data_IF_973134849197
#
_entry.id   IF_973134849197
#
_cell.length_a   1.000
_cell.length_b   1.000
_cell.length_c   1.000
_cell.angle_alpha   90.00
_cell.angle_beta   90.00
_cell.angle_gamma   90.00
#
_symmetry.space_group_name_H-M   'P 1'
#
loop_
_entity.id
_entity.type
_entity.pdbx_description
1 polymer ?
#
# COMPACT_ATOMS: atom_id res chain seq x y z
N UNK A 1 7.83 40.08 -34.83
CA UNK A 1 8.38 40.37 -33.33
C UNK A 1 7.76 40.00 -32.49
N UNK A 2 6.09 39.94 -32.85
CA UNK A 2 5.01 39.62 -32.25
C UNK A 2 5.33 37.72 -31.97
N UNK A 3 4.74 36.95 -33.32
CA UNK A 3 5.31 35.84 -33.37
C UNK A 3 6.09 35.28 -32.45
N UNK A 4 7.37 35.93 -32.07
CA UNK A 4 8.35 35.26 -31.59
C UNK A 4 8.13 35.15 -30.43
N UNK A 5 7.57 36.30 -29.41
CA UNK A 5 7.52 36.38 -28.13
C UNK A 5 6.39 35.39 -27.79
N UNK A 6 4.80 34.77 -28.66
CA UNK A 6 4.33 33.70 -28.40
C UNK A 6 4.56 32.35 -28.36
N UNK A 7 5.65 32.22 -29.25
CA UNK A 7 6.43 30.63 -28.90
C UNK A 7 6.99 31.02 -28.25
N UNK A 8 7.40 31.91 -27.30
CA UNK A 8 8.72 32.01 -26.48
C UNK A 8 8.12 31.92 -24.91
N UNK A 9 6.55 32.22 -24.66
CA UNK A 9 5.59 32.20 -23.62
C UNK A 9 5.17 31.07 -23.21
N UNK A 10 4.52 30.14 -25.07
CA UNK A 10 4.49 28.95 -24.51
C UNK A 10 5.12 28.26 -24.35
N UNK A 11 6.41 27.93 -24.49
CA UNK A 11 7.63 27.34 -24.15
C UNK A 11 7.78 26.92 -22.60
N UNK A 12 7.66 28.51 -21.90
CA UNK A 12 7.83 28.40 -20.77
C UNK A 12 6.77 27.83 -20.12
N UNK A 13 5.53 28.72 -20.66
CA UNK A 13 3.94 27.80 -19.66
C UNK A 13 4.19 26.24 -20.13
N UNK A 14 4.72 25.68 -20.97
CA UNK A 14 4.46 24.19 -20.70
C UNK A 14 5.39 23.71 -20.17
N UNK A 15 6.97 24.27 -19.89
CA UNK A 15 7.82 23.86 -18.94
C UNK A 15 7.52 24.06 -17.67
N UNK A 16 6.81 24.63 -16.75
CA UNK A 16 5.87 25.21 -15.80
C UNK A 16 4.92 23.75 -15.19
N UNK A 17 3.70 23.76 -16.93
CA UNK A 17 2.70 22.70 -16.90
C UNK A 17 3.56 21.50 -16.84
N UNK A 18 4.36 21.27 -17.31
CA UNK A 18 5.32 19.80 -17.29
C UNK A 18 5.88 19.71 -15.57
N UNK A 19 6.26 20.67 -15.25
CA UNK A 19 7.04 20.53 -14.00
C UNK A 19 6.11 20.45 -12.57
N UNK A 20 4.92 21.29 -13.23
CA UNK A 20 3.34 20.95 -12.06
C UNK A 20 3.13 20.03 -12.42
N UNK A 21 2.84 18.84 -13.60
CA UNK A 21 2.50 17.76 -13.52
C UNK A 21 3.24 16.39 -12.66
N UNK A 22 4.43 16.82 -12.54
CA UNK A 22 5.19 15.90 -11.79
C UNK A 22 4.80 15.99 -10.62
N UNK A 23 5.13 17.43 -10.40
CA UNK A 23 4.98 17.44 -8.77
C UNK A 23 3.35 16.88 -8.42
N UNK A 24 2.13 17.11 -9.24
CA UNK A 24 0.97 16.82 -8.78
C UNK A 24 1.02 15.34 -8.51
N UNK A 25 1.26 14.61 -9.65
CA UNK A 25 1.18 12.99 -9.44
C UNK A 25 1.93 12.48 -8.24
N UNK A 26 2.73 12.98 -7.62
CA UNK A 26 3.90 12.51 -6.91
C UNK A 26 2.98 12.95 -5.65
N UNK A 27 2.35 14.70 -5.31
CA UNK A 27 1.31 14.58 -4.37
C UNK A 27 0.14 13.66 -4.21
N UNK A 28 -0.11 13.77 -5.26
CA UNK A 28 -1.26 12.38 -5.70
C UNK A 28 -1.16 11.28 -5.15
N UNK A 29 -0.05 10.94 -5.25
CA UNK A 29 0.43 8.91 -4.66
C UNK A 29 0.23 9.41 -3.48
N UNK A 30 1.45 10.09 -2.86
CA UNK A 30 1.28 10.29 -0.87
C UNK A 30 -0.39 10.82 -0.82
N UNK A 31 -1.09 11.34 -1.72
CA UNK A 31 -2.46 11.12 -0.58
C UNK A 31 -3.20 9.76 -0.67
N UNK A 32 -3.05 9.36 -1.69
CA UNK A 32 -3.61 7.91 -2.09
C UNK A 32 -2.99 6.81 -1.04
N UNK A 33 -1.58 6.91 -0.86
CA UNK A 33 -1.03 5.92 0.23
C UNK A 33 -1.43 6.43 1.24
N UNK A 34 -1.92 7.88 2.07
CA UNK A 34 -2.37 7.97 2.88
C UNK A 34 -4.08 7.65 3.43
N UNK A 35 -4.83 7.44 2.25
CA UNK A 35 -6.30 7.14 1.73
C UNK A 35 -5.98 5.64 1.95
N UNK A 36 -5.23 4.67 1.34
CA UNK A 36 -4.81 3.37 1.64
C UNK A 36 -4.53 2.84 3.14
N UNK A 37 -3.83 3.74 3.90
CA UNK A 37 -3.47 3.48 5.22
C UNK A 37 -4.31 4.50 6.61
N UNK A 38 -5.27 4.88 6.27
CA UNK A 38 -6.47 5.33 6.36
C UNK A 38 -7.49 3.76 7.01
N UNK A 39 -7.41 3.14 8.24
CA UNK A 39 -8.63 2.34 8.27
C UNK A 39 -9.82 2.30 7.71
N UNK A 40 -10.35 3.66 7.40
CA UNK A 40 -12.09 3.57 7.18
C UNK A 40 -11.96 4.03 5.81
N UNK A 41 -11.13 4.15 4.84
CA UNK A 41 -11.18 4.57 3.53
C UNK A 41 -10.61 3.40 2.75
N UNK A 42 -9.18 2.74 2.95
CA UNK A 42 -8.46 1.71 2.47
C UNK A 42 -8.30 2.08 0.84
N UNK A 43 -8.06 0.87 -0.06
CA UNK A 43 -8.19 0.89 -1.32
C UNK A 43 -10.01 0.92 -1.81
N UNK A 44 -10.59 1.23 -1.01
CA UNK A 44 -12.21 1.41 -1.46
C UNK A 44 -12.65 2.43 -1.53
N UNK A 45 -12.06 3.70 -0.68
CA UNK A 45 -12.27 5.03 -1.54
C UNK A 45 -11.79 5.36 -2.60
N UNK A 46 -10.65 4.96 -3.17
CA UNK A 46 -10.08 5.05 -4.20
C UNK A 46 -10.56 4.99 -5.09
N UNK A 47 -11.30 3.22 -5.43
CA UNK A 47 -12.19 2.90 -5.95
C UNK A 47 -13.74 3.83 -6.46
N UNK A 48 -13.83 4.23 -5.15
CA UNK A 48 -15.39 5.08 -5.17
C UNK A 48 -14.35 6.24 -6.12
N UNK A 49 -13.92 7.16 -4.79
CA UNK A 49 -13.48 8.37 -6.00
C UNK A 49 -13.03 8.33 -7.76
N UNK A 50 -12.76 7.17 -8.07
CA UNK A 50 -12.39 6.84 -9.73
C UNK A 50 -13.87 6.85 -10.61
N UNK A 51 -14.42 5.70 -9.59
CA UNK A 51 -16.14 5.04 -10.03
C UNK A 51 -16.99 6.62 -10.44
N UNK A 52 -16.93 7.00 -9.01
CA UNK A 52 -18.28 7.94 -8.90
C UNK A 52 -17.65 9.47 -9.37
N UNK A 53 -16.41 10.03 -9.05
CA UNK A 53 -16.54 11.05 -9.57
C UNK A 53 -15.66 11.55 -10.88
N UNK A 54 -14.58 10.55 -11.22
CA UNK A 54 -14.28 10.77 -12.59
C UNK A 54 -14.94 9.60 -13.48
N UNK A 55 -15.77 8.93 -13.18
CA UNK A 55 -16.28 7.91 -13.99
C UNK A 55 -15.52 7.48 -14.97
N UNK A 56 -14.66 7.03 -14.58
CA UNK A 56 -13.97 6.16 -15.22
C UNK A 56 -14.48 4.65 -16.13
N UNK A 57 -14.38 4.08 -17.13
CA UNK A 57 -14.90 2.58 -17.48
C UNK A 57 -13.83 1.70 -16.28
N UNK A 58 -14.94 0.36 -16.40
CA UNK A 58 -14.21 -0.48 -15.64
C UNK A 58 -12.95 -1.25 -16.07
N UNK A 59 -12.51 -1.00 -17.24
CA UNK A 59 -11.30 -1.11 -17.36
C UNK A 59 -10.13 -0.47 -17.28
N UNK A 60 -10.60 0.86 -17.30
CA UNK A 60 -9.64 2.09 -16.95
C UNK A 60 -9.48 1.83 -15.14
N UNK A 61 -10.48 1.63 -14.96
CA UNK A 61 -10.63 1.73 -13.63
C UNK A 61 -9.57 0.50 -12.47
N UNK A 62 -9.95 -0.78 -13.20
CA UNK A 62 -8.76 -1.48 -12.70
C UNK A 62 -7.53 -1.97 -13.21
N UNK A 63 -7.23 -1.31 -14.62
CA UNK A 63 -5.84 -0.27 -14.70
C UNK A 63 -5.62 0.24 -13.93
N UNK A 64 -6.30 1.70 -13.77
CA UNK A 64 -5.85 2.49 -12.12
C UNK A 64 -5.35 1.45 -11.06
N UNK A 65 -6.35 0.82 -10.85
CA UNK A 65 -6.40 0.16 -9.21
C UNK A 65 -5.58 -0.43 -8.85
N UNK A 66 -5.07 -1.53 -10.24
CA UNK A 66 -3.71 -2.17 -10.37
C UNK A 66 -2.57 -1.61 -10.12
N UNK A 67 -2.26 -0.29 -10.93
CA UNK A 67 -1.15 0.62 -11.05
C UNK A 67 -0.54 1.16 -9.17
N UNK A 68 -1.86 1.15 -8.84
CA UNK A 68 -1.57 2.08 -7.26
C UNK A 68 -1.56 0.99 -6.29
N UNK A 69 -2.36 -0.24 -6.16
CA UNK A 69 -1.83 -1.30 -5.29
C UNK A 69 0.10 -1.40 -5.21
N UNK A 70 0.16 -1.67 -7.16
CA UNK A 70 1.80 -2.54 -7.39
C UNK A 70 2.68 -1.07 -6.91
N UNK A 71 1.83 -0.12 -6.80
CA UNK A 71 2.94 1.50 -6.42
C UNK A 71 2.93 1.14 -4.59
N UNK A 72 1.85 0.78 -4.04
CA UNK A 72 2.49 1.04 -2.44
C UNK A 72 2.95 -0.34 -2.41
N UNK A 73 3.04 -1.33 -2.64
CA UNK A 73 3.48 -2.46 -2.84
C UNK A 73 4.82 -2.52 -2.36
N UNK A 74 5.23 -1.52 -3.72
CA UNK A 74 6.47 -1.36 -4.02
C UNK A 74 7.55 -0.24 -3.18
N UNK A 75 6.48 0.81 -2.64
CA UNK A 75 6.47 1.32 -1.56
C UNK A 75 6.74 0.60 -0.44
N UNK A 76 6.70 0.27 -0.09
CA UNK A 76 6.15 -1.09 1.10
C UNK A 76 7.41 -1.61 1.34
N UNK A 77 7.98 -2.28 0.54
CA UNK A 77 8.64 -3.00 0.64
C UNK A 77 10.05 -2.05 0.13
N UNK A 78 10.24 -1.15 -0.24
CA UNK A 78 11.71 -0.42 -0.57
C UNK A 78 12.08 0.07 0.73
N UNK A 79 11.44 0.27 1.27
CA UNK A 79 11.22 1.69 2.51
C UNK A 79 11.02 0.98 3.96
N UNK A 80 9.45 -0.58 4.04
CA UNK A 80 9.47 -0.30 5.29
C UNK A 80 9.73 -1.75 5.35
N UNK A 81 9.89 -2.84 4.29
CA UNK A 81 9.80 -3.79 4.46
C UNK A 81 11.88 -4.22 4.92
N UNK A 82 12.42 -3.44 3.92
CA UNK A 82 13.81 -3.94 3.69
C UNK A 82 14.31 -3.77 5.09
N UNK A 83 14.05 -2.22 5.57
CA UNK A 83 14.84 -2.01 7.21
C UNK A 83 14.06 -2.99 8.34
N UNK A 84 13.35 -3.78 8.01
CA UNK A 84 13.25 -5.06 9.11
C UNK A 84 13.78 -6.65 9.29
N UNK A 85 14.40 -6.54 7.73
CA UNK A 85 15.39 -7.82 7.58
C UNK A 85 16.40 -7.99 7.69
N UNK A 86 17.45 -6.64 8.25
CA UNK A 86 18.66 -6.97 8.66
C UNK A 86 19.62 -7.56 10.08
N UNK A 87 18.69 -7.93 10.65
CA UNK A 87 19.07 -8.16 12.21
C UNK A 87 18.65 -10.05 12.70
N UNK A 88 18.28 -10.77 11.39
CA UNK A 88 17.81 -11.88 12.26
C UNK A 88 17.91 -13.03 11.16
N UNK A 89 19.34 -14.02 11.08
CA UNK A 89 19.35 -15.44 10.52
C UNK A 89 19.98 -15.99 11.55
N UNK A 90 20.18 -16.86 12.76
CA UNK A 90 20.46 -17.71 13.41
C UNK A 90 19.42 -18.31 13.50
N UNK A 91 19.57 -20.05 13.55
CA UNK A 91 18.54 -20.93 13.74
C UNK A 91 18.52 -22.29 13.50
N UNK A 92 19.42 -23.01 14.32
CA UNK A 92 19.37 -24.66 14.09
C UNK A 92 18.32 -25.52 13.53
N UNK A 93 18.79 -26.30 12.76
CA UNK A 93 18.38 -27.50 12.53
C UNK A 93 18.00 -28.83 13.27
N UNK A 94 17.52 -29.44 14.41
CA UNK A 94 17.73 -29.96 15.40
C UNK A 94 17.36 -31.82 14.20
N UNK A 95 17.86 -32.78 14.29
CA UNK A 95 17.57 -34.03 13.70
C UNK A 95 16.88 -34.99 14.31
N UNK A 96 15.69 -35.67 13.96
CA UNK A 96 15.43 -36.99 14.94
C UNK A 96 14.84 -37.69 13.50
N UNK A 97 15.59 -38.72 13.54
CA UNK A 97 15.31 -40.39 12.68
C UNK A 97 13.84 -41.03 13.38
N UNK A 98 12.96 -41.33 12.03
CA UNK A 98 12.20 -42.76 12.61
C UNK A 98 11.94 -43.30 11.16
N UNK A 99 12.16 -44.54 10.59
CA UNK A 99 11.50 -44.92 9.55
C UNK A 99 10.02 -45.71 9.39
N UNK A 100 9.11 -45.26 8.60
CA UNK A 100 8.08 -46.37 8.20
C UNK A 100 7.95 -46.22 6.42
N UNK A 101 7.86 -46.91 6.08
CA UNK A 101 8.02 -47.47 4.52
C UNK A 101 6.58 -46.57 3.87
N UNK A 102 7.06 -46.28 2.29
CA UNK A 102 6.47 -45.97 1.01
C UNK A 102 5.50 -45.20 0.84
N UNK A 103 4.37 -45.54 1.75
CA UNK A 103 3.25 -44.42 1.06
C UNK A 103 3.64 -43.17 2.19
N UNK A 104 4.02 -42.63 3.34
CA UNK A 104 4.73 -42.00 4.14
C UNK A 104 5.72 -40.70 3.06
N UNK A 105 5.81 -41.45 2.43
CA UNK A 105 7.17 -40.61 1.30
C UNK A 105 6.34 -39.64 0.53
N UNK A 106 5.28 -40.10 -0.23
CA UNK A 106 4.26 -38.93 -1.24
C UNK A 106 3.55 -37.87 0.18
N UNK A 107 3.32 -38.76 1.15
CA UNK A 107 2.86 -37.80 2.17
C UNK A 107 3.52 -36.53 3.01
N UNK A 108 4.90 -37.09 2.62
CA UNK A 108 5.93 -36.56 3.45
C UNK A 108 5.88 -35.23 2.54
N UNK A 109 6.30 -35.90 1.05
CA UNK A 109 6.62 -35.06 0.51
C UNK A 109 4.88 -33.82 0.07
N UNK A 110 4.02 -34.49 0.18
CA UNK A 110 2.99 -33.29 0.28
C UNK A 110 3.23 -32.14 1.56
N UNK A 111 3.73 -32.67 2.53
CA UNK A 111 3.51 -31.71 3.70
C UNK A 111 4.99 -30.98 3.26
N UNK A 112 5.88 -31.64 2.88
CA UNK A 112 7.19 -30.94 2.58
C UNK A 112 6.73 -29.61 1.57
N UNK A 113 6.04 -30.10 0.22
CA UNK A 113 5.53 -29.07 -0.64
C UNK A 113 4.80 -28.35 0.18
N UNK A 114 3.69 -28.74 0.78
CA UNK A 114 2.66 -27.70 1.65
C UNK A 114 3.59 -26.66 2.52
N UNK A 115 4.66 -27.52 3.25
CA UNK A 115 5.36 -26.56 4.26
C UNK A 115 6.22 -25.45 3.29
N UNK A 116 6.33 -25.85 2.14
CA UNK A 116 7.39 -25.04 1.46
C UNK A 116 6.39 -24.09 0.50
N UNK A 117 5.56 -24.23 0.29
CA UNK A 117 3.94 -23.49 -0.51
C UNK A 117 3.83 -22.32 0.88
N UNK A 118 3.16 -23.11 2.24
CA UNK A 118 3.04 -22.24 3.37
C UNK A 118 4.66 -21.25 3.76
N UNK A 119 5.81 -21.85 3.95
CA UNK A 119 6.75 -20.93 4.03
C UNK A 119 7.06 -19.84 3.31
N UNK A 120 6.59 -20.01 1.83
CA UNK A 120 6.64 -19.12 0.96
C UNK A 120 5.78 -17.81 0.62
N UNK A 121 4.18 -18.24 1.38
CA UNK A 121 3.21 -17.75 2.06
C UNK A 121 3.73 -16.79 3.29
N UNK A 122 4.53 -17.67 4.29
CA UNK A 122 4.88 -17.49 5.15
C UNK A 122 5.90 -15.99 5.16
N UNK A 123 6.94 -16.08 4.29
CA UNK A 123 7.57 -15.10 4.42
C UNK A 123 7.25 -14.48 2.92
N UNK A 124 6.37 -14.16 2.67
CA UNK A 124 5.59 -13.08 1.62
C UNK A 124 5.78 -12.21 2.12
N UNK A 125 6.64 -11.13 1.90
CA UNK A 125 6.75 -10.36 2.52
C UNK A 125 5.70 -8.78 2.58
N UNK A 126 5.21 -9.39 1.42
CA UNK A 126 3.41 -8.55 1.03
C UNK A 126 2.35 -8.99 2.78
N UNK A 127 2.51 -10.20 2.94
CA UNK A 127 1.28 -10.51 3.73
C UNK A 127 0.97 -9.97 4.50
N UNK A 128 1.42 -9.23 5.56
CA UNK A 128 1.03 -8.11 6.45
C UNK A 128 0.20 -7.04 5.63
N UNK A 129 0.38 -6.69 4.48
CA UNK A 129 -0.08 -5.88 3.58
C UNK A 129 -1.70 -6.58 3.15
N UNK A 130 -1.54 -7.42 2.10
CA UNK A 130 -2.51 -7.95 2.34
C UNK A 130 -4.09 -8.33 3.62
N UNK A 131 -3.42 -8.82 4.05
CA UNK A 131 -3.74 -8.87 5.25
C UNK A 131 -4.65 -7.76 5.57
N UNK A 132 -3.94 -6.66 5.95
CA UNK A 132 -4.77 -5.48 6.08
C UNK A 132 -5.89 -4.86 5.00
N UNK A 133 -5.02 -5.22 3.75
CA UNK A 133 -6.32 -4.40 2.70
C UNK A 133 -7.45 -5.55 2.54
N UNK A 134 -7.50 -6.62 3.07
CA UNK A 134 -8.79 -7.64 2.88
C UNK A 134 -9.34 -7.59 4.21
N UNK A 135 -8.79 -6.61 5.57
CA UNK A 135 -9.91 -6.77 6.47
C UNK A 135 -10.75 -5.57 6.18
N UNK A 136 -11.96 -5.44 6.73
CA UNK A 136 -13.03 -4.67 6.36
C UNK A 136 -13.09 -3.14 6.88
N UNK A 137 -13.56 -2.06 5.99
CA UNK A 137 -13.00 -0.88 6.27
C UNK A 137 -13.35 -0.71 7.80
N UNK A 138 -12.74 0.22 8.81
CA UNK A 138 -13.29 0.48 10.19
C UNK A 138 -14.36 1.44 10.07
N UNK A 139 -14.74 1.61 11.47
CA UNK A 139 -16.08 2.65 11.56
C UNK A 139 -15.44 3.94 11.18
N UNK A 140 -16.16 5.01 10.94
CA UNK A 140 -15.56 6.37 10.34
C UNK A 140 -15.32 7.60 11.80
N UNK A 141 -16.02 6.55 13.00
CA UNK A 141 -16.05 7.08 14.46
C UNK A 141 -14.43 7.41 15.05
N UNK A 142 -13.76 6.16 14.59
CA UNK A 142 -12.17 5.86 14.79
C UNK A 142 -11.75 6.55 15.14
N UNK A 143 -10.69 6.95 16.42
CA UNK A 143 -9.30 7.66 16.12
C UNK A 143 -8.04 6.72 15.30
N UNK A 144 -8.16 6.90 14.00
CA UNK A 144 -7.15 6.44 13.17
C UNK A 144 -5.79 6.36 13.96
N UNK A 145 -4.86 7.36 14.57
CA UNK A 145 -3.77 7.29 15.62
C UNK A 145 -4.02 5.86 16.48
N UNK A 146 -4.60 6.56 17.26
CA UNK A 146 -4.96 4.90 18.03
C UNK A 146 -5.45 3.80 17.62
N UNK A 147 -5.85 3.62 16.71
CA UNK A 147 -6.13 2.37 15.99
C UNK A 147 -4.89 1.58 15.28
N UNK A 148 -3.58 2.52 14.89
CA UNK A 148 -2.75 2.16 14.46
C UNK A 148 -2.14 2.03 15.56
N UNK A 149 -1.55 2.35 16.78
CA UNK A 149 -1.42 2.28 17.67
C UNK A 149 -1.27 0.62 18.76
N UNK A 150 -2.53 0.44 18.66
CA UNK A 150 -3.30 -0.78 19.10
C UNK A 150 -2.69 -1.65 17.84
N UNK A 151 -3.08 -1.37 16.51
CA UNK A 151 -2.61 -2.87 15.78
C UNK A 151 -1.19 -2.82 15.53
N UNK A 152 -0.24 -1.97 16.06
CA UNK A 152 1.02 -1.56 15.88
C UNK A 152 1.73 -3.07 15.95
N UNK A 153 1.51 -4.20 16.92
CA UNK A 153 2.24 -5.30 16.93
C UNK A 153 2.11 -6.20 16.04
N UNK A 154 0.84 -6.26 15.70
CA UNK A 154 0.67 -7.04 14.29
C UNK A 154 0.60 -7.30 13.19
N UNK A 155 0.97 -5.66 12.88
CA UNK A 155 1.42 -4.97 11.83
C UNK A 155 2.25 -3.90 12.08
N UNK A 156 3.42 -4.10 11.87
CA UNK A 156 4.77 -2.83 12.99
C UNK A 156 5.24 -2.22 11.86
N UNK A 157 5.78 -2.55 10.30
CA UNK A 157 5.99 -2.41 9.41
C UNK A 157 4.89 -1.16 8.98
N UNK A 158 3.31 -1.43 8.54
CA UNK A 158 2.51 -0.67 7.97
C UNK A 158 1.88 0.35 9.27
N UNK A 159 2.37 0.09 10.64
CA UNK A 159 2.52 0.94 11.81
C UNK A 159 3.21 2.32 11.65
N UNK A 160 4.31 1.94 11.43
CA UNK A 160 5.16 3.02 10.94
C UNK A 160 5.06 3.74 10.00
N UNK A 161 4.82 2.96 8.48
CA UNK A 161 4.13 3.87 7.29
C UNK A 161 2.93 4.76 7.51
N UNK A 162 1.99 4.12 8.37
CA UNK A 162 1.02 4.87 8.70
C UNK A 162 1.49 6.18 9.56
N UNK A 163 2.05 6.01 10.69
CA UNK A 163 2.75 7.67 11.01
C UNK A 163 3.46 8.22 10.06
N UNK A 164 4.08 7.72 9.43
CA UNK A 164 4.45 9.03 8.20
C UNK A 164 4.02 9.57 7.69
N UNK A 165 2.39 8.75 7.17
CA UNK A 165 1.52 9.44 5.94
C UNK A 165 0.53 10.34 6.47
N UNK A 166 0.52 9.39 7.55
CA UNK A 166 -0.57 10.22 8.47
C UNK A 166 -0.84 11.19 9.74
N UNK A 167 0.66 11.18 9.89
CA UNK A 167 1.27 12.57 10.79
C UNK A 167 1.30 13.90 9.64
N UNK A 168 0.98 13.88 8.57
CA UNK A 168 1.82 15.06 8.08
C UNK A 168 0.32 15.88 8.01
N UNK A 169 0.50 17.41 8.95
CA UNK A 169 -0.06 17.74 9.35
C UNK A 169 -1.32 18.61 8.18
N UNK A 170 -0.71 18.42 6.94
CA UNK A 170 -1.39 19.13 5.31
C UNK A 170 -2.29 18.16 4.63
N UNK A 171 -3.39 17.47 5.31
CA UNK A 171 -4.62 17.12 4.88
C UNK A 171 -5.68 17.68 5.62
N UNK A 172 -5.68 18.85 5.32
CA UNK A 172 -6.47 19.57 6.36
C UNK A 172 -8.01 19.22 5.09
N UNK A 173 -8.11 18.00 4.49
CA UNK A 173 -9.16 17.57 4.45
C UNK A 173 -9.89 16.96 5.26
N UNK A 174 -9.24 16.42 6.23
CA UNK A 174 -9.94 16.18 7.77
C UNK A 174 -10.88 17.05 8.35
N UNK A 175 -10.23 18.39 8.41
CA UNK A 175 -10.97 19.63 9.08
C UNK A 175 -11.98 20.09 8.13
N UNK A 176 -12.31 19.53 6.49
CA UNK A 176 -13.17 20.33 5.96
C UNK A 176 -13.67 18.47 6.10
N UNK A 177 -13.88 17.56 6.35
CA UNK A 177 -15.42 16.79 5.74
C UNK A 177 -16.42 17.03 7.06
N UNK A 178 -16.73 17.97 7.95
CA UNK A 178 -17.90 18.61 8.33
C UNK A 178 -18.56 19.80 7.62
N UNK A 179 -17.90 20.59 7.37
CA UNK A 179 -18.07 22.68 6.59
C UNK A 179 -18.24 22.30 5.13
N UNK A 180 -18.08 20.58 4.62
CA UNK A 180 -18.44 20.90 3.37
C UNK A 180 -19.99 20.10 3.09
N UNK A 181 -20.55 20.02 3.84
CA UNK A 181 -21.96 19.12 3.28
C UNK A 181 -22.98 19.79 4.08
N UNK A 182 -23.29 21.09 4.18
CA UNK A 182 -23.96 22.02 4.47
C UNK A 182 -24.05 23.27 2.98
#
# INVERSE_FOLDING_TARGET
>A
MRFHLDSFIRNICQAIIEKFNKYWEHSSFLHMTACILDPCYKMQFISYYYCEKEKLTVYDLNEKMQDIQVKFEDLYLRTYHSLSTSDYDNGNIVNIESNISIFENHIDDFFKYAAKQTWVSKNDPLSKVKQYLDEPIASKNINILEWWKHNKDQLPNLSAMAQDFLAIPATTLYQNRCLAMQ
#
